data_IF_055182216104
#
_entry.id   IF_055182216104
#
_cell.length_a   1.000
_cell.length_b   1.000
_cell.length_c   1.000
_cell.angle_alpha   90.00
_cell.angle_beta   90.00
_cell.angle_gamma   90.00
#
_symmetry.space_group_name_H-M   'P 1'
#
loop_
_entity.id
_entity.type
_entity.pdbx_description
1 polymer ?
#
# COMPACT_ATOMS: atom_id res chain seq x y z
N UNK A 1 -24.26 -6.89 9.33
CA UNK A 1 -24.09 -6.98 8.13
C UNK A 1 -23.18 -5.48 8.00
N UNK A 2 -21.77 -4.99 7.79
CA UNK A 2 -21.14 -3.80 7.68
C UNK A 2 -21.36 -3.01 5.79
N UNK A 3 -21.72 -1.81 5.73
CA UNK A 3 -21.64 -1.20 5.00
C UNK A 3 -20.73 -0.56 3.93
N UNK A 4 -20.22 -0.01 3.21
CA UNK A 4 -19.11 -0.09 2.43
C UNK A 4 -18.65 1.28 3.44
N UNK A 5 -19.05 2.38 3.98
CA UNK A 5 -18.43 3.37 4.39
C UNK A 5 -18.08 2.52 6.28
N UNK A 6 -19.09 1.82 6.67
CA UNK A 6 -18.25 1.11 8.01
C UNK A 6 -17.05 0.52 7.16
N UNK A 7 -16.90 -0.49 6.49
CA UNK A 7 -15.68 -1.06 5.88
C UNK A 7 -14.42 0.41 5.92
N UNK A 8 -14.83 1.00 5.03
CA UNK A 8 -14.02 2.14 5.09
C UNK A 8 -13.32 2.74 6.40
N UNK A 9 -13.93 3.10 7.10
CA UNK A 9 -13.47 3.43 8.72
C UNK A 9 -13.12 2.03 9.42
N UNK A 10 -13.43 1.20 9.09
CA UNK A 10 -12.24 0.15 9.54
C UNK A 10 -10.51 0.26 9.02
N UNK A 11 -10.94 0.48 7.69
CA UNK A 11 -9.22 0.79 7.10
C UNK A 11 -8.69 1.56 7.52
N UNK A 12 -9.85 2.62 7.76
CA UNK A 12 -9.04 4.28 8.66
C UNK A 12 -8.39 4.06 10.02
N UNK A 13 -9.35 3.31 10.97
CA UNK A 13 -8.74 2.48 11.83
C UNK A 13 -7.19 1.77 12.08
N UNK A 14 -7.21 0.97 10.91
CA UNK A 14 -6.16 0.03 11.05
C UNK A 14 -5.29 1.03 10.48
N UNK A 15 -4.89 1.83 9.34
CA UNK A 15 -3.47 2.89 9.03
C UNK A 15 -3.77 4.02 10.20
N UNK A 16 -3.97 3.85 11.81
CA UNK A 16 -3.63 4.77 12.65
C UNK A 16 -4.85 5.43 13.43
N UNK A 17 -5.76 5.95 12.27
CA UNK A 17 -6.47 6.36 13.05
C UNK A 17 -7.23 8.37 12.61
N UNK A 18 -5.87 8.49 11.79
CA UNK A 18 -5.71 9.88 11.64
C UNK A 18 -6.85 10.05 10.31
N UNK A 19 -7.99 10.75 10.21
CA UNK A 19 -8.72 11.16 9.36
C UNK A 19 -8.22 11.91 8.13
N UNK A 20 -7.51 13.02 8.59
CA UNK A 20 -6.79 14.43 7.87
C UNK A 20 -5.87 13.18 7.05
N UNK A 21 -4.95 12.61 7.64
CA UNK A 21 -4.14 11.91 7.01
C UNK A 21 -4.28 10.82 5.82
N UNK A 22 -5.24 10.39 6.34
CA UNK A 22 -6.27 9.33 5.44
C UNK A 22 -6.85 10.51 4.50
N UNK A 23 -7.65 11.53 4.60
CA UNK A 23 -8.05 12.32 3.23
C UNK A 23 -7.26 12.72 2.76
N UNK A 24 -6.41 13.44 3.10
CA UNK A 24 -5.42 13.59 2.05
C UNK A 24 -4.93 12.93 1.19
N UNK A 25 -4.78 11.60 1.12
CA UNK A 25 -4.12 10.55 0.86
C UNK A 25 -4.89 10.13 -0.26
N UNK A 26 -6.00 10.05 -0.39
CA UNK A 26 -7.18 10.05 -1.28
C UNK A 26 -7.87 11.25 -2.25
N UNK A 27 -7.17 12.77 -1.45
CA UNK A 27 -7.69 13.83 -2.06
C UNK A 27 -9.12 13.86 -1.85
N UNK A 28 -9.67 13.74 -0.96
CA UNK A 28 -10.90 14.29 -0.16
C UNK A 28 -10.54 15.00 1.66
N UNK A 29 -11.64 15.67 1.65
CA UNK A 29 -11.45 16.29 2.70
C UNK A 29 -12.10 15.49 4.03
N UNK A 30 -11.18 16.44 5.61
CA UNK A 30 -11.01 15.18 7.13
C UNK A 30 -12.89 15.22 6.79
N UNK A 31 -13.98 16.27 6.67
CA UNK A 31 -15.19 16.37 7.14
C UNK A 31 -15.88 15.35 6.35
N UNK A 32 -15.08 14.76 4.75
CA UNK A 32 -16.03 13.77 4.27
C UNK A 32 -15.83 12.32 4.86
N UNK A 33 -14.72 12.78 5.49
CA UNK A 33 -13.82 10.69 6.18
C UNK A 33 -15.22 10.94 7.39
N UNK A 34 -15.31 12.14 8.44
CA UNK A 34 -16.31 12.34 9.41
C UNK A 34 -17.70 11.73 8.84
N UNK A 35 -17.77 12.10 7.87
CA UNK A 35 -19.29 11.87 7.34
C UNK A 35 -19.29 10.20 6.84
N UNK A 36 -18.53 9.93 6.62
CA UNK A 36 -18.72 8.28 6.91
C UNK A 36 -18.86 7.46 7.82
N UNK A 37 -17.89 8.24 8.44
CA UNK A 37 -18.13 7.21 10.20
C UNK A 37 -19.60 7.46 10.76
N UNK A 38 -20.32 9.14 10.30
CA UNK A 38 -21.59 9.27 11.01
C UNK A 38 -22.61 8.45 10.53
N UNK A 39 -22.37 8.57 8.91
CA UNK A 39 -23.91 7.71 8.13
C UNK A 39 -23.25 6.59 7.44
N UNK A 40 -24.14 5.11 8.17
CA UNK A 40 -23.23 4.59 7.46
C UNK A 40 -24.36 3.74 6.24
N UNK A 41 -25.16 4.72 5.63
CA UNK A 41 -25.91 4.05 4.62
C UNK A 41 -25.12 5.70 3.46
N UNK A 42 -23.78 6.30 3.92
CA UNK A 42 -23.32 6.96 3.06
C UNK A 42 -22.38 5.77 1.57
N UNK A 43 -22.89 6.45 0.41
CA UNK A 43 -22.10 6.05 -0.50
C UNK A 43 -20.91 6.97 -0.96
N UNK A 44 -19.90 6.23 -1.27
CA UNK A 44 -18.55 6.37 -2.15
C UNK A 44 -18.62 6.59 -3.47
N UNK A 45 -18.26 7.55 -4.00
CA UNK A 45 -17.78 7.63 -5.67
C UNK A 45 -17.29 6.47 -5.65
N UNK A 46 -17.32 5.49 -6.83
CA UNK A 46 -16.27 5.20 -7.28
C UNK A 46 -15.20 5.47 -7.24
N UNK A 47 -14.49 6.59 -7.93
CA UNK A 47 -13.19 7.23 -7.79
C UNK A 47 -13.02 7.12 -6.46
N UNK A 48 -13.41 7.27 -5.78
CA UNK A 48 -12.78 7.20 -3.93
C UNK A 48 -13.19 5.79 -3.57
N UNK A 49 -13.54 5.18 -3.99
CA UNK A 49 -13.56 3.32 -3.44
C UNK A 49 -12.46 3.21 -4.61
N UNK A 50 -12.09 3.94 -5.58
CA UNK A 50 -10.62 3.11 -6.25
C UNK A 50 -9.77 3.88 -6.11
N UNK A 51 -9.35 5.04 -5.35
CA UNK A 51 -8.28 5.86 -4.86
C UNK A 51 -8.05 4.78 -3.37
N UNK A 52 -9.15 4.47 -2.21
CA UNK A 52 -8.83 3.68 -1.54
C UNK A 52 -7.78 2.35 -1.71
N UNK A 53 -9.00 1.83 -2.42
CA UNK A 53 -7.99 0.66 -3.01
C UNK A 53 -6.34 0.33 -3.60
N UNK A 54 -6.10 1.64 -4.26
CA UNK A 54 -5.31 1.99 -4.59
C UNK A 54 -3.93 2.02 -3.63
N UNK A 55 -4.31 2.85 -2.95
CA UNK A 55 -3.25 3.71 -1.73
C UNK A 55 -3.15 2.98 -0.42
N UNK A 56 -4.07 2.11 -0.39
CA UNK A 56 -4.04 1.28 0.74
C UNK A 56 -4.01 -0.32 0.41
N UNK A 57 -3.50 -0.88 -0.48
CA UNK A 57 -4.01 -2.14 -1.31
C UNK A 57 -4.90 -2.84 -0.62
N UNK A 58 -6.14 -2.16 -0.66
CA UNK A 58 -7.67 -2.80 -0.01
C UNK A 58 -8.31 -3.40 -1.48
N UNK A 59 -8.48 -4.89 -1.31
CA UNK A 59 -9.46 -5.45 -2.17
C UNK A 59 -10.80 -4.87 -2.84
N UNK A 60 -11.15 -4.44 -3.44
CA UNK A 60 -12.37 -3.65 -3.78
C UNK A 60 -13.80 -4.83 -4.02
N UNK A 61 -13.60 -6.05 -4.24
CA UNK A 61 -14.68 -6.54 -3.80
C UNK A 61 -14.97 -7.11 -2.42
N UNK A 62 -13.84 -6.94 -1.26
CA UNK A 62 -14.06 -7.10 -0.09
C UNK A 62 -14.64 -5.29 0.06
N UNK A 63 -13.97 -3.84 -0.09
CA UNK A 63 -14.86 -2.91 0.42
C UNK A 63 -16.11 -3.02 0.06
N UNK A 64 -16.54 -3.19 -1.49
CA UNK A 64 -17.77 -3.38 -1.57
C UNK A 64 -18.65 -4.10 -1.25
N UNK A 65 -18.50 -5.45 -0.98
CA UNK A 65 -19.18 -5.97 -1.01
C UNK A 65 -18.87 -7.03 0.83
N UNK A 66 -18.23 -6.94 1.38
CA UNK A 66 -17.68 -7.78 2.15
C UNK A 66 -17.14 -9.34 2.22
N UNK A 67 -16.86 -9.40 0.58
CA UNK A 67 -16.35 -10.94 0.91
C UNK A 67 -14.80 -11.01 0.41
N UNK A 68 -14.22 -11.72 1.01
CA UNK A 68 -12.90 -11.92 0.60
C UNK A 68 -11.76 -11.21 1.55
N UNK A 69 -10.99 -11.45 1.28
CA UNK A 69 -9.86 -10.86 2.16
C UNK A 69 -9.46 -8.95 2.11
N UNK A 70 -9.97 -8.62 3.22
CA UNK A 70 -9.41 -7.02 2.72
C UNK A 70 -8.05 -6.54 1.98
N UNK A 71 -7.20 -7.48 2.26
CA UNK A 71 -5.68 -7.03 1.99
C UNK A 71 -5.42 -7.86 0.62
N UNK A 72 -5.15 -6.96 -0.03
CA UNK A 72 -4.32 -7.28 -1.34
C UNK A 72 -2.72 -7.74 -1.12
N UNK A 73 -2.60 -9.25 -1.36
CA UNK A 73 -1.51 -9.43 -1.46
C UNK A 73 -0.46 -9.55 -2.30
N UNK A 74 0.48 -8.65 -2.60
CA UNK A 74 1.32 -8.67 -3.30
C UNK A 74 1.92 -9.83 -3.64
N UNK A 75 2.18 -10.60 -4.97
CA UNK A 75 3.55 -11.54 -4.78
C UNK A 75 5.16 -10.73 -4.48
N UNK A 76 5.99 -11.36 -3.48
CA UNK A 76 7.26 -10.05 -3.68
C UNK A 76 7.55 -10.72 -4.89
N UNK A 77 7.52 -11.63 -5.86
CA UNK A 77 8.71 -12.21 -6.69
C UNK A 77 7.99 -11.07 -7.69
N UNK A 78 6.86 -10.73 -8.06
CA UNK A 78 6.64 -9.86 -8.48
C UNK A 78 6.76 -8.16 -8.24
N UNK A 79 6.58 -8.11 -7.38
CA UNK A 79 6.91 -6.92 -6.82
C UNK A 79 8.68 -6.44 -6.94
N UNK A 80 9.04 -7.03 -6.80
CA UNK A 80 10.75 -7.65 -7.21
C UNK A 80 10.89 -7.52 -8.96
N UNK A 81 10.24 -7.88 -9.77
CA UNK A 81 10.37 -8.02 -10.77
C UNK A 81 10.11 -6.35 -11.53
N UNK A 82 8.83 -5.88 -10.95
CA UNK A 82 8.43 -4.26 -11.63
C UNK A 82 9.81 -3.46 -10.64
N UNK A 83 10.36 -3.52 -9.26
CA UNK A 83 11.59 -3.23 -9.31
C UNK A 83 12.51 -3.05 -9.57
N UNK A 84 13.14 -4.08 -10.35
CA UNK A 84 14.08 -4.35 -11.09
C UNK A 84 14.09 -4.06 -12.28
N UNK A 85 12.67 -3.63 -13.03
CA UNK A 85 12.40 -2.93 -14.19
C UNK A 85 12.35 -1.47 -14.38
N UNK A 86 12.01 -1.34 -12.82
CA UNK A 86 11.67 0.52 -13.26
C UNK A 86 13.43 1.31 -12.90
N UNK A 87 14.39 0.26 -12.16
CA UNK A 87 15.90 0.46 -12.28
C UNK A 87 16.72 0.24 -13.42
N UNK A 88 16.10 -0.91 -14.33
CA UNK A 88 16.51 -0.81 -15.29
C UNK A 88 16.65 0.61 -16.40
N UNK A 89 15.30 0.83 -16.51
CA UNK A 89 15.00 1.74 -16.77
C UNK A 89 15.61 2.73 -16.79
N UNK A 90 15.74 3.03 -15.78
CA UNK A 90 16.21 4.38 -14.93
C UNK A 90 17.58 4.61 -15.37
N UNK A 91 18.54 6.34 -15.08
CA UNK A 91 19.56 6.36 -15.54
C UNK A 91 20.50 6.67 -14.55
N UNK A 92 20.03 5.80 -13.25
CA UNK A 92 20.49 5.39 -11.75
C UNK A 92 21.76 4.65 -12.02
N UNK A 93 23.02 5.22 -12.50
CA UNK A 93 24.16 3.86 -12.60
C UNK A 93 24.61 3.79 -10.91
N UNK A 94 24.98 4.29 -9.99
CA UNK A 94 24.95 3.64 -8.92
C UNK A 94 24.06 2.89 -8.45
N UNK A 95 22.45 3.05 -8.43
CA UNK A 95 21.55 1.93 -7.83
C UNK A 95 22.38 0.37 -8.94
N UNK A 96 22.06 0.73 -9.99
CA UNK A 96 23.06 -0.78 -10.57
C UNK A 96 23.74 -0.88 -10.53
N UNK A 97 25.11 -0.26 -10.06
CA UNK A 97 26.35 -1.22 -9.79
C UNK A 97 25.94 -1.65 -8.01
N UNK A 98 25.36 -1.03 -7.23
CA UNK A 98 25.23 -1.60 -6.29
C UNK A 98 24.51 -2.99 -6.03
N UNK A 99 23.92 -3.06 -6.95
CA UNK A 99 23.10 -4.72 -7.46
C UNK A 99 23.69 -5.51 -7.82
N UNK A 100 24.37 -4.57 -8.89
CA UNK A 100 25.64 -5.80 -9.35
C UNK A 100 26.89 -6.02 -8.84
N UNK A 101 27.60 -5.30 -7.81
CA UNK A 101 28.25 -6.01 -7.03
C UNK A 101 27.96 -6.60 -5.80
N UNK A 102 26.71 -6.29 -5.26
CA UNK A 102 25.93 -7.20 -4.46
C UNK A 102 25.67 -8.50 -4.87
N UNK A 103 25.51 -9.00 -6.19
CA UNK A 103 24.93 -9.94 -6.48
C UNK A 103 26.46 -10.94 -7.08
N UNK A 104 27.39 -10.20 -7.08
CA UNK A 104 28.35 -10.94 -7.44
C UNK A 104 29.26 -11.19 -5.78
N UNK A 105 28.98 -10.65 -4.79
CA UNK A 105 29.74 -10.65 -3.49
C UNK A 105 29.72 -11.84 -3.11
N UNK A 106 30.81 -12.45 -2.32
CA UNK A 106 30.91 -13.79 -1.25
C UNK A 106 29.88 -13.42 -0.20
N UNK A 107 29.58 -15.03 0.03
CA UNK A 107 28.67 -15.56 1.02
C UNK A 107 28.74 -14.36 2.33
N UNK A 108 29.91 -14.60 2.38
CA UNK A 108 30.29 -13.91 4.18
C UNK A 108 30.10 -12.50 3.73
N UNK A 109 30.15 -11.91 2.55
CA UNK A 109 29.85 -10.43 2.18
C UNK A 109 28.55 -9.62 2.34
N UNK A 110 27.63 -10.67 1.08
CA UNK A 110 26.21 -10.74 1.56
C UNK A 110 25.64 -10.78 2.90
N UNK A 111 25.89 -11.89 4.09
CA UNK A 111 25.54 -11.89 5.20
C UNK A 111 26.10 -11.03 5.99
N UNK A 112 27.12 -9.84 5.52
CA UNK A 112 27.34 -8.57 6.52
C UNK A 112 26.50 -7.69 6.20
N UNK A 113 26.02 -7.40 4.70
CA UNK A 113 24.77 -6.55 4.16
C UNK A 113 23.53 -7.17 4.91
N UNK A 114 22.87 -8.57 4.86
CA UNK A 114 22.03 -8.43 5.24
C UNK A 114 21.42 -8.58 6.79
N UNK A 115 22.62 -8.25 7.47
CA UNK A 115 23.19 -7.78 9.06
C UNK A 115 22.25 -6.14 9.03
N UNK A 116 23.34 -5.74 8.23
CA UNK A 116 22.99 -4.04 8.10
C UNK A 116 21.18 -3.96 7.85
N UNK A 117 21.08 -4.73 6.76
CA UNK A 117 19.55 -4.14 6.50
C UNK A 117 18.76 -4.69 7.67
N UNK A 118 18.67 -5.62 8.48
CA UNK A 118 18.08 -6.33 9.47
C UNK A 118 18.20 -5.36 10.80
N UNK A 119 19.15 -4.56 10.39
CA UNK A 119 19.11 -3.86 11.89
C UNK A 119 18.33 -2.55 11.67
N UNK A 120 18.00 -2.18 10.86
CA UNK A 120 16.84 -1.11 10.36
C UNK A 120 15.08 -1.28 10.08
#
# INVERSE_FOLDING_TARGET
MKTIAERIMEVVEEKGGNKSDFARKINVTPAYISKLGKDPNCIPSDRTIADICREFNISELWLRTGEGDPHIQRDEDEEFIEVMEQIHMSDDDLIKRIIKASWFMEDDEKAAIRKLIDGF
#
